data_IF_060306067537
#
_entry.id   IF_060306067537
#
_cell.length_a   1.000
_cell.length_b   1.000
_cell.length_c   1.000
_cell.angle_alpha   90.00
_cell.angle_beta   90.00
_cell.angle_gamma   90.00
#
_symmetry.space_group_name_H-M   'P 1'
#
loop_
_entity.id
_entity.type
_entity.pdbx_description
1 polymer ?
#
# COMPACT_ATOMS: atom_id res chain seq x y z
N UNK A 1 -2.58 -16.79 22.27
CA UNK A 1 -1.61 -15.75 21.73
C UNK A 1 -2.41 -14.74 20.80
N UNK A 2 -2.40 -13.63 21.19
CA UNK A 2 -3.03 -12.77 20.23
C UNK A 2 -2.30 -11.15 19.78
N UNK A 3 -2.86 -10.93 18.67
CA UNK A 3 -1.25 -9.73 18.53
C UNK A 3 -2.30 -8.60 17.71
N UNK A 4 -1.55 -7.72 17.65
CA UNK A 4 -2.41 -6.25 16.49
C UNK A 4 -1.34 -5.57 16.36
N UNK A 5 -1.15 -5.12 14.99
CA UNK A 5 -0.13 -4.20 14.47
C UNK A 5 -0.81 -2.68 14.05
N UNK A 6 -0.99 -2.15 14.76
CA UNK A 6 -0.61 -0.79 14.13
C UNK A 6 -0.07 -0.26 13.24
N UNK A 7 -1.25 0.47 12.29
CA UNK A 7 -1.06 1.30 11.32
C UNK A 7 -1.24 2.62 10.54
N UNK A 8 -0.87 3.11 10.41
CA UNK A 8 -1.14 5.25 10.57
C UNK A 8 -2.58 4.83 9.49
N UNK A 9 -2.10 4.69 8.05
CA UNK A 9 -2.67 4.17 6.87
C UNK A 9 -3.79 3.32 6.94
N UNK A 10 -4.13 2.35 8.23
CA UNK A 10 -5.44 1.62 8.50
C UNK A 10 -6.44 2.51 9.21
N UNK A 11 -7.55 2.90 8.52
CA UNK A 11 -8.91 3.33 9.44
C UNK A 11 -9.10 1.85 10.42
N UNK A 12 -9.00 1.04 10.27
CA UNK A 12 -9.52 -0.29 11.10
C UNK A 12 -8.28 -0.88 11.65
N UNK A 13 -6.41 -0.18 11.96
CA UNK A 13 -5.58 -0.15 12.32
C UNK A 13 -4.85 0.84 13.30
N UNK A 14 -5.62 1.62 13.42
CA UNK A 14 -4.93 3.06 14.37
C UNK A 14 -5.89 3.37 15.80
N UNK A 15 -6.64 2.47 15.90
CA UNK A 15 -7.52 3.30 17.23
C UNK A 15 -7.76 1.50 18.50
N UNK A 16 -7.44 2.23 19.12
CA UNK A 16 -7.50 1.35 20.64
C UNK A 16 -8.59 0.71 20.69
N UNK A 17 -9.99 1.15 19.97
CA UNK A 17 -11.56 0.46 19.45
C UNK A 17 -11.34 -0.47 18.88
N UNK A 18 -10.41 -0.44 17.63
CA UNK A 18 -10.17 -1.53 16.81
C UNK A 18 -8.99 -2.52 17.17
N UNK A 19 -8.21 -2.21 18.06
CA UNK A 19 -7.26 -3.39 18.59
C UNK A 19 -8.23 -4.34 19.74
N UNK A 20 -8.94 -3.90 19.83
CA UNK A 20 -10.16 -4.51 20.88
C UNK A 20 -10.53 -5.62 20.28
N UNK A 21 -11.15 -4.76 19.44
CA UNK A 21 -12.04 -5.20 18.40
C UNK A 21 -11.22 -7.12 17.87
N UNK A 22 -10.42 -6.32 17.51
CA UNK A 22 -9.33 -7.52 16.62
C UNK A 22 -8.69 -8.66 17.89
N UNK A 23 -8.21 -7.88 19.03
CA UNK A 23 -8.08 -9.05 20.15
C UNK A 23 -9.23 -9.93 20.30
N UNK A 24 -10.09 -9.68 20.62
CA UNK A 24 -11.76 -10.48 21.19
C UNK A 24 -12.21 -11.36 20.21
N UNK A 25 -11.93 -10.76 18.19
CA UNK A 25 -12.10 -11.61 17.71
C UNK A 25 -11.10 -12.88 17.43
N UNK A 26 -9.79 -12.27 17.06
CA UNK A 26 -8.91 -13.41 17.55
C UNK A 26 -9.38 -14.64 18.60
N UNK A 27 -9.82 -14.20 19.94
CA UNK A 27 -10.28 -15.14 20.37
C UNK A 27 -11.26 -16.02 20.76
N UNK A 28 -12.30 -15.41 20.45
CA UNK A 28 -13.52 -15.80 19.45
C UNK A 28 -13.60 -17.28 19.04
N UNK A 29 -12.67 -16.41 17.56
CA UNK A 29 -12.18 -17.87 16.54
C UNK A 29 -11.10 -19.18 17.01
N UNK A 30 -11.03 -18.88 18.36
CA UNK A 30 -10.05 -19.44 19.01
C UNK A 30 -10.77 -20.68 19.80
N UNK A 31 -12.21 -20.43 20.59
CA UNK A 31 -12.98 -21.08 21.59
C UNK A 31 -14.13 -20.56 21.36
N UNK A 32 -14.83 -21.64 21.10
CA UNK A 32 -16.32 -21.44 20.90
C UNK A 32 -17.48 -21.00 22.36
N UNK A 33 -16.58 -21.43 23.35
CA UNK A 33 -17.05 -21.08 24.68
C UNK A 33 -17.30 -19.81 24.77
N UNK A 34 -15.76 -19.18 24.49
CA UNK A 34 -15.50 -17.56 24.43
C UNK A 34 -16.19 -16.69 23.49
N UNK A 35 -16.96 -17.20 22.08
CA UNK A 35 -17.63 -17.00 21.70
C UNK A 35 -19.02 -16.88 21.33
N UNK A 36 -19.63 -17.83 22.44
CA UNK A 36 -20.90 -17.69 22.91
C UNK A 36 -21.24 -16.61 24.07
N UNK A 37 -20.35 -16.66 24.83
CA UNK A 37 -19.33 -15.34 26.24
C UNK A 37 -19.96 -14.07 26.10
N UNK A 38 -19.10 -14.02 24.59
CA UNK A 38 -18.84 -12.74 23.88
C UNK A 38 -20.48 -12.03 23.10
N UNK A 39 -21.05 -13.32 22.49
CA UNK A 39 -22.60 -12.81 21.95
C UNK A 39 -23.40 -12.55 22.89
N UNK A 40 -23.61 -13.26 23.89
CA UNK A 40 -24.29 -13.36 25.11
C UNK A 40 -24.27 -11.71 26.27
N UNK A 41 -22.90 -11.25 26.00
CA UNK A 41 -22.42 -10.03 26.30
C UNK A 41 -23.35 -9.02 25.59
N UNK A 42 -23.02 -9.36 24.32
CA UNK A 42 -23.07 -8.07 23.47
C UNK A 42 -24.19 -8.28 22.85
N UNK A 43 -24.97 -8.60 23.29
CA UNK A 43 -26.83 -8.95 22.62
C UNK A 43 -27.44 -8.01 23.04
N UNK A 44 -27.41 -7.64 24.11
CA UNK A 44 -28.30 -6.38 24.87
C UNK A 44 -27.59 -5.14 24.15
N UNK A 45 -27.04 -4.76 23.48
CA UNK A 45 -26.00 -3.63 22.85
C UNK A 45 -26.51 -3.07 21.58
N UNK A 46 -26.69 -2.23 20.97
CA UNK A 46 -26.56 -1.45 20.18
C UNK A 46 -25.82 -0.86 19.12
N UNK A 47 -24.85 -0.48 20.42
CA UNK A 47 -23.00 -0.11 20.09
C UNK A 47 -22.25 -0.43 21.23
N UNK A 48 -21.40 -0.89 20.79
CA UNK A 48 -20.21 -1.43 21.76
C UNK A 48 -19.09 -0.25 22.24
N UNK A 49 -19.63 0.62 23.06
CA UNK A 49 -18.54 1.45 23.50
C UNK A 49 -16.96 1.19 23.57
N UNK A 50 -16.00 2.02 23.13
CA UNK A 50 -14.78 1.12 24.03
C UNK A 50 -13.97 0.98 25.39
N UNK A 51 -15.12 1.47 26.40
CA UNK A 51 -15.04 0.84 27.77
C UNK A 51 -15.76 -0.24 27.97
N UNK A 52 -16.68 -0.81 27.07
CA UNK A 52 -16.97 -1.84 26.80
C UNK A 52 -16.67 -2.76 26.43
N UNK A 53 -15.90 -2.58 25.70
CA UNK A 53 -14.81 -3.45 24.58
C UNK A 53 -13.34 -3.68 25.50
N UNK A 54 -12.96 -2.73 26.28
CA UNK A 54 -12.12 -3.25 27.35
C UNK A 54 -12.07 -4.07 28.19
N UNK A 55 -13.26 -3.90 28.63
CA UNK A 55 -13.73 -5.01 30.00
C UNK A 55 -14.31 -6.01 29.21
N UNK A 56 -14.83 -6.22 27.70
CA UNK A 56 -14.82 -7.78 26.97
C UNK A 56 -13.60 -7.99 27.11
N UNK A 57 -12.35 -7.69 26.48
CA UNK A 57 -11.53 -7.95 26.24
C UNK A 57 -10.76 -8.72 27.30
N UNK A 58 -10.39 -7.88 28.53
CA UNK A 58 -9.98 -8.58 29.82
C UNK A 58 -10.72 -9.82 30.25
N UNK A 59 -12.26 -10.42 30.59
CA UNK A 59 -12.84 -10.93 30.48
C UNK A 59 -12.48 -12.08 29.51
N UNK A 60 -12.37 -12.18 28.37
CA UNK A 60 -11.76 -13.08 27.62
C UNK A 60 -10.52 -13.30 27.66
N UNK A 61 -9.60 -12.74 28.17
CA UNK A 61 -8.15 -12.65 28.19
C UNK A 61 -7.98 -13.03 29.73
N UNK A 62 -8.66 -12.97 30.22
CA UNK A 62 -8.47 -13.70 32.18
C UNK A 62 -9.10 -14.90 32.24
N UNK A 63 -10.29 -15.16 31.06
CA UNK A 63 -10.82 -16.66 31.25
C UNK A 63 -9.31 -18.02 31.28
N UNK A 64 -8.21 -17.68 30.02
CA UNK A 64 -7.42 -18.49 30.01
C UNK A 64 -5.92 -18.01 31.26
N UNK A 65 -5.78 -19.40 31.60
CA UNK A 65 -4.58 -18.87 32.66
C UNK A 65 -2.97 -18.08 32.28
N UNK A 66 -3.04 -17.95 31.22
CA UNK A 66 -1.72 -17.97 30.42
C UNK A 66 -2.11 -17.39 28.85
N UNK A 67 -1.77 -15.94 28.65
CA UNK A 67 -1.61 -15.06 27.86
C UNK A 67 -0.36 -14.31 27.49
N UNK A 68 -0.19 -14.47 26.03
CA UNK A 68 0.75 -13.59 25.25
C UNK A 68 0.17 -12.75 24.43
N UNK A 69 0.20 -11.52 24.75
CA UNK A 69 -0.19 -10.06 24.07
C UNK A 69 0.56 -9.30 22.69
N UNK A 70 0.81 -9.52 21.85
CA UNK A 70 1.86 -8.77 20.87
C UNK A 70 1.09 -7.43 19.88
N UNK A 71 2.00 -6.41 20.76
CA UNK A 71 1.39 -5.25 20.48
C UNK A 71 2.40 -4.51 19.39
N UNK A 72 2.30 -4.37 18.21
CA UNK A 72 3.95 -3.53 17.15
C UNK A 72 2.93 -2.76 16.45
N UNK A 73 3.95 -2.02 16.29
CA UNK A 73 4.00 -0.41 15.67
C UNK A 73 3.26 0.26 16.48
N UNK A 74 3.15 0.39 18.03
CA UNK A 74 2.05 1.35 18.71
C UNK A 74 2.33 2.42 18.76
N UNK A 75 3.75 3.29 18.24
CA UNK A 75 3.62 4.70 17.81
C UNK A 75 3.16 5.07 16.37
N UNK A 76 2.18 4.16 15.06
CA UNK A 76 1.84 4.01 14.31
C UNK A 76 0.36 4.71 14.57
N UNK A 77 -0.42 4.48 16.00
CA UNK A 77 -1.52 5.09 15.97
C UNK A 77 -1.89 5.98 16.50
N UNK A 78 -3.16 6.48 16.34
CA UNK A 78 -3.96 7.72 16.06
C UNK A 78 -3.75 8.82 17.52
N UNK A 79 -3.52 10.04 17.33
CA UNK A 79 -3.51 11.11 18.42
C UNK A 79 -2.98 10.71 19.64
N UNK A 80 -3.86 10.47 20.95
CA UNK A 80 -3.66 10.06 22.12
C UNK A 80 -3.72 8.68 22.40
N UNK A 81 -4.15 7.68 21.39
CA UNK A 81 -4.70 6.58 21.61
C UNK A 81 -3.58 5.65 22.09
N UNK A 82 -2.15 5.61 21.90
CA UNK A 82 -1.05 4.62 22.52
C UNK A 82 -1.20 4.90 24.19
N UNK A 83 -1.67 5.95 24.57
CA UNK A 83 -1.60 6.49 25.96
C UNK A 83 -2.95 6.02 26.46
N UNK A 84 -4.52 5.79 25.70
CA UNK A 84 -5.16 4.94 26.08
C UNK A 84 -5.04 3.33 26.51
N UNK A 85 -4.31 2.76 24.95
CA UNK A 85 -3.73 1.30 24.87
C UNK A 85 -2.83 1.31 26.28
N UNK A 86 -2.11 1.63 26.47
CA UNK A 86 -1.00 1.76 27.54
C UNK A 86 -1.97 1.56 28.66
N UNK A 87 -2.36 3.06 29.01
CA UNK A 87 -3.11 3.13 30.27
C UNK A 87 -4.13 1.41 30.22
N UNK A 88 -4.92 0.73 29.38
CA UNK A 88 -5.91 0.20 29.52
C UNK A 88 -4.68 -1.35 29.78
N UNK A 89 -3.65 -1.71 28.93
CA UNK A 89 -2.49 -2.80 29.33
C UNK A 89 -2.19 -2.76 31.09
N UNK A 90 -1.90 -2.16 30.77
CA UNK A 90 -0.56 -1.62 32.53
C UNK A 90 -1.44 -1.74 33.41
N UNK A 91 -2.84 -0.44 33.34
CA UNK A 91 -3.44 -0.15 34.78
C UNK A 91 -4.77 -1.12 34.81
N UNK A 92 -5.66 -1.43 34.25
CA UNK A 92 -7.20 -2.27 34.01
C UNK A 92 -6.12 -3.92 34.00
N UNK A 93 -5.81 -3.88 32.83
CA UNK A 93 -5.76 -5.63 32.09
C UNK A 93 -4.52 -6.44 33.51
N UNK A 94 -3.19 -5.71 33.73
CA UNK A 94 -2.27 -6.21 34.48
C UNK A 94 -2.83 -6.68 35.86
N UNK A 95 -3.54 -5.06 36.63
CA UNK A 95 -3.60 -5.18 37.64
C UNK A 95 -4.61 -6.31 37.93
N UNK A 96 -5.77 -6.51 36.64
CA UNK A 96 -7.25 -7.37 37.04
C UNK A 96 -6.70 -8.61 36.75
N UNK A 97 -5.70 -8.54 35.65
CA UNK A 97 -4.82 -10.43 35.87
C UNK A 97 -4.15 -10.74 37.35
N UNK A 98 -3.45 -9.98 37.82
CA UNK A 98 -3.33 -10.47 39.06
C UNK A 98 -4.03 -10.55 40.33
N UNK A 99 -5.01 -9.78 40.11
CA UNK A 99 -6.03 -9.98 41.58
C UNK A 99 -6.40 -11.23 40.90
N UNK A 100 -7.22 -11.71 40.04
CA UNK A 100 -7.24 -12.89 39.26
C UNK A 100 -6.50 -14.58 39.81
N UNK A 101 -5.18 -14.15 39.65
CA UNK A 101 -4.16 -14.83 39.59
C UNK A 101 -4.01 -15.35 37.97
N UNK A 102 -4.34 -14.65 37.29
CA UNK A 102 -4.15 -15.37 35.90
C UNK A 102 -2.72 -13.75 35.21
N UNK A 103 -1.94 -15.30 34.22
CA UNK A 103 -0.69 -14.48 33.56
C UNK A 103 -0.89 -13.53 32.44
N UNK A 104 -0.45 -12.87 32.54
CA UNK A 104 -0.99 -12.30 31.27
C UNK A 104 0.76 -11.40 31.02
N UNK A 105 1.09 -11.87 29.64
CA UNK A 105 3.07 -11.00 29.02
C UNK A 105 2.16 -10.36 28.12
N UNK A 106 2.62 -9.28 27.83
CA UNK A 106 2.78 -8.40 27.20
C UNK A 106 3.96 -7.93 26.17
N UNK A 107 4.21 -8.26 24.84
CA UNK A 107 5.28 -7.28 23.86
C UNK A 107 4.72 -6.18 23.51
N UNK A 108 5.53 -5.14 23.77
CA UNK A 108 5.12 -3.83 22.68
C UNK A 108 6.35 -3.74 21.95
N UNK A 109 5.84 -3.70 20.95
CA UNK A 109 6.94 -3.06 19.79
C UNK A 109 6.28 -1.80 19.17
N UNK A 110 7.74 -0.97 18.96
CA UNK A 110 7.16 0.45 18.27
C UNK A 110 8.80 1.36 18.16
N UNK A 111 8.60 2.42 17.81
CA UNK A 111 9.77 3.57 17.28
C UNK A 111 9.92 3.59 19.01
N UNK A 112 11.23 4.62 19.27
CA UNK A 112 11.47 5.31 20.63
C UNK A 112 10.87 6.88 20.19
N UNK A 113 9.66 6.74 20.53
CA UNK A 113 8.73 8.26 20.62
C UNK A 113 8.80 8.45 21.90
N UNK A 114 9.20 10.15 22.35
CA UNK A 114 8.87 10.52 23.12
C UNK A 114 7.17 10.40 24.08
N UNK A 115 6.32 9.83 23.28
CA UNK A 115 4.87 9.92 24.21
C UNK A 115 5.00 8.71 24.74
N UNK A 116 5.63 7.44 24.34
CA UNK A 116 5.19 5.99 25.00
C UNK A 116 6.04 6.10 25.83
N UNK A 117 7.26 6.04 25.92
CA UNK A 117 8.79 6.35 26.59
C UNK A 117 8.04 6.54 28.29
N UNK A 118 7.49 7.53 28.58
CA UNK A 118 7.07 7.52 29.77
C UNK A 118 6.75 6.83 30.66
N UNK A 119 5.14 5.92 29.79
CA UNK A 119 4.77 4.52 30.60
C UNK A 119 5.76 3.59 30.48
N UNK A 120 6.25 3.32 29.73
CA UNK A 120 6.93 2.05 29.61
C UNK A 120 8.85 1.74 30.52
N UNK A 121 9.18 3.28 30.92
CA UNK A 121 10.27 3.34 31.06
C UNK A 121 10.84 2.65 32.54
N UNK A 122 9.64 1.87 33.21
CA UNK A 122 9.45 1.11 34.06
C UNK A 122 9.61 -0.25 34.21
N UNK A 123 9.66 -0.89 32.96
CA UNK A 123 9.24 -1.99 32.29
C UNK A 123 10.69 -2.47 31.71
N UNK A 124 10.85 -3.68 31.49
CA UNK A 124 12.01 -4.23 30.83
C UNK A 124 12.36 -3.73 29.30
N UNK A 125 13.17 -3.54 29.16
CA UNK A 125 13.08 -3.13 27.89
C UNK A 125 14.41 -3.49 27.13
N UNK A 126 13.94 -4.40 25.45
CA UNK A 126 15.25 -4.04 24.58
C UNK A 126 14.94 -3.08 23.68
N UNK A 127 16.14 -2.95 24.07
CA UNK A 127 16.48 -1.69 22.94
C UNK A 127 17.84 -2.36 21.43
N UNK A 128 17.53 -2.49 20.43
CA UNK A 128 18.14 -2.85 19.33
C UNK A 128 19.00 -2.40 19.01
N UNK A 129 19.25 -0.65 19.18
CA UNK A 129 20.29 -0.19 19.00
C UNK A 129 21.32 -0.28 19.25
N UNK A 130 21.38 -0.68 21.32
CA UNK A 130 22.16 -0.70 22.29
C UNK A 130 22.94 -1.87 22.36
N UNK A 131 22.69 -3.27 21.87
CA UNK A 131 23.11 -4.22 22.12
C UNK A 131 24.02 -4.43 21.18
N UNK A 132 25.65 -4.83 21.24
CA UNK A 132 26.45 -5.30 20.79
C UNK A 132 26.30 -6.44 19.62
N UNK A 133 25.57 -7.44 20.36
CA UNK A 133 25.09 -8.48 19.30
C UNK A 133 24.57 -7.93 18.02
N UNK A 134 24.22 -7.49 17.88
CA UNK A 134 22.47 -6.91 16.95
C UNK A 134 23.58 -6.18 16.38
N UNK A 135 25.03 -5.27 16.69
CA UNK A 135 26.13 -4.68 15.75
C UNK A 135 26.48 -6.02 15.03
N UNK A 136 26.89 -7.12 15.62
CA UNK A 136 27.33 -7.85 14.83
C UNK A 136 26.73 -8.88 13.95
N UNK A 137 25.35 -8.67 14.12
CA UNK A 137 24.40 -9.45 13.01
C UNK A 137 24.53 -8.37 11.83
N UNK A 138 24.22 -7.08 12.17
CA UNK A 138 24.20 -6.23 11.16
C UNK A 138 25.36 -6.43 10.23
N UNK A 139 27.29 -6.82 11.21
CA UNK A 139 27.98 -6.37 10.11
C UNK A 139 28.34 -7.65 9.48
N UNK A 140 27.58 -9.04 10.02
CA UNK A 140 28.04 -10.42 9.60
C UNK A 140 26.84 -10.14 7.81
N UNK A 141 25.45 -9.43 8.15
CA UNK A 141 24.54 -9.55 7.30
C UNK A 141 25.24 -8.69 6.09
N UNK A 142 26.03 -7.59 5.74
CA UNK A 142 27.01 -6.81 5.44
C UNK A 142 27.99 -7.21 4.75
N UNK A 143 29.11 -8.36 5.47
CA UNK A 143 29.95 -9.19 5.04
C UNK A 143 28.99 -10.29 4.05
N UNK A 144 28.04 -11.12 4.19
CA UNK A 144 27.46 -11.92 3.18
C UNK A 144 27.33 -10.93 2.13
N UNK A 145 26.58 -9.87 2.30
CA UNK A 145 26.13 -9.06 0.82
C UNK A 145 27.40 -8.50 0.03
N UNK A 146 28.20 -7.86 1.43
CA UNK A 146 29.91 -7.55 0.22
C UNK A 146 30.18 -8.36 -0.28
N UNK A 147 30.36 -9.61 -0.18
CA UNK A 147 30.70 -10.75 -0.65
C UNK A 147 30.27 -11.33 -2.17
N UNK A 148 29.15 -11.13 -1.75
CA UNK A 148 28.14 -11.44 -3.58
C UNK A 148 27.99 -10.83 -4.14
N UNK A 149 28.14 -9.57 -3.64
CA UNK A 149 28.46 -7.87 -4.63
C UNK A 149 30.63 -8.05 -4.84
N UNK A 150 31.61 -8.41 -4.31
CA UNK A 150 32.52 -8.70 -4.73
C UNK A 150 32.79 -9.54 -5.74
N UNK A 151 32.25 -11.07 -5.70
CA UNK A 151 32.05 -11.77 -6.61
C UNK A 151 31.54 -11.55 -8.12
N UNK A 152 30.32 -10.73 -7.79
CA UNK A 152 29.73 -10.40 -8.97
C UNK A 152 30.70 -9.19 -9.71
N UNK A 153 31.13 -8.41 -9.32
CA UNK A 153 31.94 -7.04 -9.95
C UNK A 153 33.39 -7.22 -9.46
N UNK A 154 34.06 -8.09 -9.31
CA UNK A 154 35.63 -8.58 -9.35
C UNK A 154 36.16 -7.64 -8.02
N UNK A 155 35.70 -6.74 -7.54
CA UNK A 155 36.40 -5.86 -6.38
C UNK A 155 37.55 -6.66 -5.57
N UNK A 156 38.42 -5.19 -5.58
CA UNK A 156 39.65 -5.61 -4.40
C UNK A 156 39.36 -6.15 -3.59
N UNK A 157 40.24 -6.73 -2.49
CA UNK A 157 39.31 -6.91 -1.17
C UNK A 157 39.58 -6.36 0.15
N UNK A 158 40.43 -5.04 -0.42
CA UNK A 158 40.53 -3.53 0.38
C UNK A 158 39.32 -2.77 -0.02
N UNK A 159 38.41 -2.77 -0.64
CA UNK A 159 37.81 -2.25 -1.06
C UNK A 159 36.42 -3.01 -0.49
N UNK A 160 36.12 -3.99 -0.03
CA UNK A 160 34.80 -5.27 0.32
C UNK A 160 35.35 -5.02 1.84
N UNK A 161 36.62 -4.88 2.30
CA UNK A 161 36.81 -4.52 3.85
C UNK A 161 36.05 -2.88 4.43
N UNK A 162 36.92 -1.95 3.60
CA UNK A 162 35.64 -1.11 3.43
C UNK A 162 34.73 -0.62 3.60
N UNK A 163 33.44 -1.12 2.35
CA UNK A 163 32.48 -1.11 2.45
C UNK A 163 32.12 -1.87 3.57
N UNK A 164 32.08 -2.58 4.12
CA UNK A 164 32.06 -3.28 5.12
C UNK A 164 31.75 -2.46 6.26
N UNK A 165 33.02 -1.56 6.81
CA UNK A 165 32.86 -0.91 7.76
C UNK A 165 31.86 0.42 7.80
N UNK A 166 32.35 1.49 6.30
CA UNK A 166 30.83 2.33 6.12
C UNK A 166 29.68 1.80 6.44
N UNK A 167 29.16 0.54 5.92
CA UNK A 167 27.67 0.11 5.75
C UNK A 167 27.47 0.14 6.99
N UNK A 168 27.76 -1.01 7.96
CA UNK A 168 27.84 -1.44 9.74
C UNK A 168 27.69 -0.20 10.19
N UNK A 169 28.92 0.65 10.15
CA UNK A 169 29.08 2.18 10.88
C UNK A 169 28.03 2.79 11.07
N UNK A 170 27.52 2.84 9.63
CA UNK A 170 25.58 3.71 9.05
C UNK A 170 24.87 3.34 9.45
N UNK A 171 24.51 2.16 9.79
CA UNK A 171 23.26 1.41 10.12
C UNK A 171 22.97 1.36 11.20
N UNK A 172 23.66 1.66 12.22
CA UNK A 172 23.25 2.04 13.76
C UNK A 172 22.37 1.45 14.48
N UNK A 173 21.91 -0.33 14.31
CA UNK A 173 21.41 -0.90 15.00
C UNK A 173 19.82 -0.90 13.65
N UNK A 174 20.21 -0.89 12.38
CA UNK A 174 19.13 -0.81 11.87
C UNK A 174 19.27 -1.67 10.67
N UNK A 175 18.79 -3.01 10.83
CA UNK A 175 19.12 -4.19 9.17
C UNK A 175 18.65 -3.63 7.94
N UNK A 176 17.75 -2.68 7.90
CA UNK A 176 16.99 -2.54 7.13
C UNK A 176 17.85 -1.22 6.00
N UNK A 177 18.96 -0.75 6.61
CA UNK A 177 19.75 0.30 6.08
C UNK A 177 20.85 -0.54 5.36
N UNK A 178 21.13 -1.76 6.23
CA UNK A 178 22.26 -2.94 5.32
C UNK A 178 21.86 -3.35 4.56
N UNK A 179 20.40 -3.94 4.06
CA UNK A 179 19.72 -4.58 3.21
C UNK A 179 19.63 -3.26 1.69
N UNK A 180 19.51 -2.37 1.63
CA UNK A 180 19.40 -1.36 0.62
C UNK A 180 20.97 -1.04 0.41
N UNK A 181 21.77 -0.80 1.26
CA UNK A 181 23.25 -0.32 0.81
C UNK A 181 23.56 -1.71 0.09
N UNK A 182 23.64 -2.97 0.88
CA UNK A 182 24.17 -4.07 0.31
C UNK A 182 23.17 -4.97 -1.28
N UNK A 183 22.79 -3.97 -1.56
CA UNK A 183 22.17 -4.38 -2.73
C UNK A 183 22.94 -3.17 -4.06
N UNK A 184 24.14 -2.93 -4.06
CA UNK A 184 24.64 -1.92 -5.19
C UNK A 184 26.36 -1.54 -4.01
N UNK A 185 27.50 -2.06 -4.88
CA UNK A 185 28.77 -0.83 -4.47
C UNK A 185 28.65 0.38 -5.90
N UNK A 186 29.54 1.11 -5.23
CA UNK A 186 29.82 2.34 -6.05
C UNK A 186 29.99 2.46 -7.80
N UNK A 187 29.54 3.70 -7.72
CA UNK A 187 30.05 4.32 -9.24
C UNK A 187 29.89 5.97 -8.81
N UNK A 188 31.67 6.58 -8.07
CA UNK A 188 31.79 7.82 -7.86
C UNK A 188 33.60 7.65 -8.37
N UNK A 189 33.21 8.01 -9.50
CA UNK A 189 34.72 9.00 -10.26
C UNK A 189 34.16 9.93 -10.90
N UNK A 190 34.01 10.78 -10.12
CA UNK A 190 34.43 12.39 -10.73
C UNK A 190 34.75 12.74 -11.81
N UNK A 191 33.51 13.71 -12.89
CA UNK A 191 34.38 14.67 -13.54
C UNK A 191 33.80 16.26 -13.03
N UNK A 192 34.78 16.59 -12.35
CA UNK A 192 34.23 18.05 -12.28
C UNK A 192 34.34 19.28 -13.57
N UNK A 193 33.24 19.55 -14.31
CA UNK A 193 33.53 20.51 -15.04
C UNK A 193 32.18 21.28 -15.06
N UNK A 194 32.05 22.59 -13.66
CA UNK A 194 31.96 24.20 -13.88
C UNK A 194 30.25 24.55 -14.57
N UNK A 195 29.99 24.62 -12.89
CA UNK A 195 29.54 25.51 -12.89
C UNK A 195 29.28 26.21 -11.08
N UNK A 196 28.79 27.19 -11.01
CA UNK A 196 28.23 27.85 -9.75
C UNK A 196 28.26 27.46 -8.43
N UNK A 197 29.09 27.82 -7.93
CA UNK A 197 29.47 27.80 -5.99
C UNK A 197 28.53 28.60 -5.24
N UNK A 198 27.27 28.62 -5.48
CA UNK A 198 26.53 29.80 -4.92
C UNK A 198 25.09 29.66 -4.52
N UNK A 199 25.14 28.28 -3.80
CA UNK A 199 23.57 27.82 -2.79
C UNK A 199 24.51 26.91 -2.09
N UNK A 200 25.22 27.66 -0.65
CA UNK A 200 25.26 26.98 0.38
C UNK A 200 24.95 27.78 1.50
N UNK A 201 24.00 28.31 1.76
CA UNK A 201 23.55 29.58 2.88
C UNK A 201 21.85 29.48 3.20
N UNK A 202 21.75 28.11 3.54
CA UNK A 202 20.55 28.18 3.88
C UNK A 202 20.59 26.45 4.54
N UNK A 203 20.88 25.82 5.78
CA UNK A 203 20.82 25.08 6.08
C UNK A 203 20.72 24.59 7.39
N UNK A 204 19.19 25.12 8.03
CA UNK A 204 18.45 24.93 9.09
C UNK A 204 18.30 23.19 9.20
N UNK A 205 19.08 22.70 10.20
CA UNK A 205 18.91 21.40 10.89
C UNK A 205 18.30 20.24 9.55
N UNK A 206 19.08 19.56 9.14
CA UNK A 206 18.78 18.24 8.26
C UNK A 206 18.40 16.85 8.82
N UNK A 207 17.59 16.58 8.79
CA UNK A 207 17.47 14.72 9.91
C UNK A 207 18.08 13.98 8.73
N UNK A 208 19.23 12.96 9.26
CA UNK A 208 20.07 12.04 8.99
C UNK A 208 19.56 11.06 8.33
N UNK A 209 17.93 10.49 8.09
CA UNK A 209 17.36 9.66 7.06
C UNK A 209 17.39 10.08 5.97
N UNK A 210 17.16 12.01 5.55
CA UNK A 210 17.03 12.37 3.87
C UNK A 210 18.39 11.38 3.67
N UNK A 211 19.52 11.56 3.90
CA UNK A 211 20.91 10.95 3.25
C UNK A 211 20.92 9.31 2.70
N UNK A 212 20.34 8.91 3.35
CA UNK A 212 19.80 7.29 2.86
C UNK A 212 19.10 6.99 1.91
N UNK A 213 17.52 7.98 1.96
CA UNK A 213 16.80 7.87 0.60
C UNK A 213 17.16 8.88 -0.47
N UNK A 214 18.41 10.08 -0.65
CA UNK A 214 19.01 10.77 -0.96
C UNK A 214 20.17 9.86 -2.49
N UNK A 215 20.69 9.25 -1.60
CA UNK A 215 21.45 8.49 -2.18
C UNK A 215 20.71 6.72 -3.42
N UNK A 216 19.70 6.50 -2.57
CA UNK A 216 18.34 5.44 -3.56
C UNK A 216 17.90 5.81 -4.17
N UNK A 217 17.49 7.38 -4.02
CA UNK A 217 16.69 8.13 -5.35
C UNK A 217 17.67 8.52 -5.92
N UNK A 218 18.87 9.10 -6.08
CA UNK A 218 19.94 9.47 -6.89
C UNK A 218 20.26 8.28 -7.99
N UNK A 219 20.22 7.13 -7.48
CA UNK A 219 20.40 5.26 -8.19
C UNK A 219 19.32 5.45 -8.42
N UNK A 220 18.09 5.40 -8.40
CA UNK A 220 16.86 5.11 -8.93
C UNK A 220 16.72 5.76 -10.42
N UNK A 221 16.85 7.59 -10.04
CA UNK A 221 16.42 8.78 -10.88
C UNK A 221 17.31 8.79 -11.48
N UNK A 222 18.81 9.03 -11.12
CA UNK A 222 19.63 9.65 -11.87
C UNK A 222 20.76 8.59 -11.84
N UNK A 223 21.14 7.58 -11.71
CA UNK A 223 22.11 6.40 -12.29
C UNK A 223 21.53 5.30 -13.32
N UNK A 224 20.21 5.38 -13.42
CA UNK A 224 19.75 4.00 -13.98
C UNK A 224 19.27 3.91 -15.56
N UNK A 225 18.97 3.15 -16.31
CA UNK A 225 18.75 3.67 -18.17
C UNK A 225 18.08 4.79 -17.99
N UNK A 226 17.80 5.43 -18.60
CA UNK A 226 16.44 6.23 -18.69
C UNK A 226 14.84 5.86 -19.08
N UNK A 227 15.14 4.71 -20.00
CA UNK A 227 13.61 4.38 -20.30
C UNK A 227 13.40 3.51 -18.34
N UNK A 228 14.00 2.89 -17.44
CA UNK A 228 13.87 2.45 -16.37
C UNK A 228 13.91 3.47 -15.42
N UNK A 229 14.94 4.44 -15.14
CA UNK A 229 14.68 5.96 -14.49
C UNK A 229 12.67 6.15 -14.91
N UNK A 230 12.86 6.34 -16.07
CA UNK A 230 11.08 7.35 -16.23
C UNK A 230 10.18 6.23 -15.37
N UNK A 231 10.40 4.91 -15.74
CA UNK A 231 9.36 4.17 -15.18
C UNK A 231 9.23 3.66 -13.80
N UNK A 232 10.58 4.03 -13.06
CA UNK A 232 10.61 3.68 -11.47
C UNK A 232 9.76 5.32 -11.04
N UNK A 233 10.21 6.44 -11.72
CA UNK A 233 9.55 7.70 -11.35
C UNK A 233 7.94 7.52 -11.36
N UNK A 234 7.40 6.95 -12.47
CA UNK A 234 5.95 6.78 -12.40
C UNK A 234 5.53 6.07 -11.40
N UNK A 235 5.84 4.92 -11.19
CA UNK A 235 5.50 3.82 -10.22
C UNK A 235 5.78 4.19 -8.80
N UNK A 236 6.44 4.84 -8.68
CA UNK A 236 6.73 5.68 -7.13
C UNK A 236 5.67 6.99 -7.35
N UNK A 237 5.69 7.89 -8.25
CA UNK A 237 4.09 9.11 -8.19
C UNK A 237 3.27 8.00 -7.59
N UNK A 238 2.68 7.04 -8.63
CA UNK A 238 1.37 6.55 -8.63
C UNK A 238 1.42 5.92 -7.31
N UNK A 239 2.47 4.97 -6.23
CA UNK A 239 1.95 4.16 -5.66
C UNK A 239 1.94 5.42 -3.77
N UNK A 240 2.80 6.56 -4.37
CA UNK A 240 2.28 7.67 -3.29
C UNK A 240 1.00 8.48 -3.61
N UNK A 241 0.56 8.75 -4.81
CA UNK A 241 -0.46 9.32 -4.81
C UNK A 241 -1.80 8.08 -4.29
N UNK A 242 -1.46 6.75 -4.57
CA UNK A 242 -3.00 5.81 -4.74
C UNK A 242 -3.56 5.54 -3.19
N UNK A 243 -4.90 5.69 -3.31
CA UNK A 243 -6.16 5.60 -2.19
C UNK A 243 -5.89 4.33 -1.89
N UNK A 244 -5.36 3.24 -2.41
CA UNK A 244 -4.99 1.65 -1.84
C UNK A 244 -3.60 1.27 -2.60
N UNK A 245 -3.51 -0.05 -1.66
CA UNK A 245 -2.81 -0.27 -2.59
C UNK A 245 -2.63 -1.26 -3.58
N UNK A 246 -1.62 -0.84 -5.05
CA UNK A 246 -1.87 -1.18 -5.87
C UNK A 246 -1.16 -2.42 -6.20
N UNK A 247 -2.17 -3.33 -7.19
CA UNK A 247 -2.05 -4.58 -7.69
C UNK A 247 -0.78 -4.09 -9.19
N UNK A 248 0.44 -5.45 -8.77
CA UNK A 248 1.07 -5.59 -10.16
C UNK A 248 0.26 -5.55 -11.79
N UNK A 249 -0.65 -6.21 -11.88
CA UNK A 249 -1.44 -5.94 -13.14
C UNK A 249 -2.21 -4.36 -13.40
N UNK A 250 -2.28 -4.04 -12.28
CA UNK A 250 -3.08 -2.56 -12.58
C UNK A 250 -1.72 -1.59 -12.93
N UNK A 251 -0.89 -1.69 -12.33
CA UNK A 251 0.55 -0.74 -12.89
C UNK A 251 1.13 -1.14 -14.25
N UNK A 252 0.95 -2.37 -14.78
CA UNK A 252 1.09 -2.61 -16.03
C UNK A 252 0.21 -2.78 -16.83
N UNK A 253 -1.07 -2.56 -16.65
CA UNK A 253 -1.97 -2.06 -17.72
C UNK A 253 -2.29 -0.54 -17.62
N UNK A 254 -1.92 -0.11 -16.43
CA UNK A 254 -1.22 1.66 -17.06
C UNK A 254 -0.06 2.09 -17.69
N UNK A 255 0.29 1.19 -18.05
CA UNK A 255 1.95 1.57 -18.65
C UNK A 255 1.20 1.31 -20.09
N UNK A 256 0.49 0.25 -20.55
CA UNK A 256 0.18 -0.20 -21.53
C UNK A 256 -1.18 0.29 -22.10
N UNK A 257 -2.02 0.94 -21.74
CA UNK A 257 -3.30 1.36 -21.76
C UNK A 257 -2.84 2.63 -22.29
N UNK A 258 -2.82 3.18 -23.89
CA UNK A 258 -3.47 4.54 -24.64
C UNK A 258 -4.68 4.96 -23.50
N UNK A 259 -4.97 5.88 -23.39
CA UNK A 259 -6.78 6.51 -23.11
C UNK A 259 -7.07 7.20 -24.23
N UNK A 260 -5.95 7.97 -25.28
CA UNK A 260 -6.44 8.68 -26.54
C UNK A 260 -6.64 7.89 -27.39
N UNK A 261 -5.91 6.92 -27.38
CA UNK A 261 -6.23 6.18 -28.97
C UNK A 261 -7.02 5.03 -28.61
N UNK A 262 -7.86 5.05 -27.10
CA UNK A 262 -8.39 3.73 -26.58
C UNK A 262 -7.67 2.26 -26.95
N UNK A 263 -6.33 2.09 -26.79
CA UNK A 263 -5.78 0.92 -27.55
C UNK A 263 -4.73 0.71 -26.02
N UNK A 264 -4.37 -0.91 -25.67
CA UNK A 264 -3.41 -1.64 -25.01
C UNK A 264 -2.43 -2.40 -25.81
N UNK A 265 -1.08 -1.11 -25.62
CA UNK A 265 -0.30 -1.94 -26.56
C UNK A 265 0.50 -3.12 -25.56
N UNK A 266 0.48 -4.35 -25.90
CA UNK A 266 1.22 -4.98 -25.23
C UNK A 266 2.63 -5.61 -25.02
N UNK A 267 3.46 -5.15 -25.90
CA UNK A 267 4.51 -4.56 -26.11
C UNK A 267 4.79 -3.99 -25.24
N UNK A 268 4.57 -2.81 -24.02
CA UNK A 268 5.11 -1.33 -23.30
C UNK A 268 5.41 -2.15 -22.42
N UNK A 269 4.98 -3.29 -21.86
CA UNK A 269 4.65 -4.21 -20.49
C UNK A 269 6.43 -4.04 -20.30
N UNK A 270 6.45 -3.82 -18.75
CA UNK A 270 7.61 -3.26 -17.96
C UNK A 270 7.78 -4.74 -17.41
N UNK A 271 9.88 -5.47 -18.18
CA UNK A 271 9.46 -6.59 -18.36
C UNK A 271 10.44 -7.31 -16.90
N UNK A 272 11.29 -6.17 -16.19
CA UNK A 272 12.21 -5.66 -14.87
C UNK A 272 10.58 -5.73 -13.84
N UNK A 273 10.55 -6.69 -13.08
CA UNK A 273 9.60 -6.83 -12.31
C UNK A 273 10.08 -5.52 -10.87
N UNK A 274 8.83 -5.03 -10.11
CA UNK A 274 8.96 -3.93 -9.43
C UNK A 274 10.12 -4.13 -8.35
N UNK A 275 10.19 -4.91 -7.55
CA UNK A 275 11.56 -4.97 -6.67
C UNK A 275 12.95 -4.58 -7.73
N UNK A 276 13.32 -4.87 -8.73
CA UNK A 276 14.20 -4.19 -9.83
C UNK A 276 14.27 -3.19 -10.27
N UNK A 277 12.99 -2.64 -10.85
CA UNK A 277 12.70 -0.91 -10.99
C UNK A 277 12.66 0.11 -9.59
N UNK A 278 11.91 -0.26 -8.53
CA UNK A 278 12.26 0.41 -7.69
C UNK A 278 12.78 0.45 -6.67
N UNK A 279 13.19 -1.23 -6.63
CA UNK A 279 14.96 -1.22 -5.69
C UNK A 279 13.68 -1.43 -4.10
N UNK A 280 15.05 -0.87 -2.66
CA UNK A 280 14.33 -0.90 -1.71
C UNK A 280 13.28 -0.10 -1.29
N UNK A 281 12.56 0.58 -2.04
CA UNK A 281 11.84 1.82 -1.76
C UNK A 281 10.01 1.29 -2.01
N UNK A 282 10.08 0.44 -2.49
CA UNK A 282 8.79 -0.66 -2.10
C UNK A 282 8.54 -2.14 -1.19
N UNK A 283 7.58 -2.01 -1.36
CA UNK A 283 7.46 -3.63 -0.59
C UNK A 283 5.96 -4.28 -1.77
N UNK A 284 6.18 -5.40 -1.55
CA UNK A 284 5.71 -6.40 -2.34
C UNK A 284 4.65 -7.54 -1.22
N UNK A 285 3.51 -7.53 -1.59
CA UNK A 285 2.78 -8.50 -0.45
C UNK A 285 2.22 -9.54 -1.78
N UNK A 286 2.26 -10.79 -1.47
CA UNK A 286 1.55 -11.70 -2.21
C UNK A 286 -0.04 -11.83 -1.69
N UNK A 287 -0.86 -11.85 -2.82
CA UNK A 287 -2.37 -12.14 -2.65
C UNK A 287 -2.32 -13.83 -2.14
N UNK A 288 -3.20 -13.37 -0.59
CA UNK A 288 -3.38 -14.78 -0.27
C UNK A 288 -4.74 -15.75 -1.08
N UNK A 289 -5.41 -15.41 -1.75
CA UNK A 289 -6.47 -16.29 -2.44
C UNK A 289 -5.89 -16.86 -3.81
N UNK A 290 -4.61 -15.78 -3.84
CA UNK A 290 -3.85 -16.54 -5.30
C UNK A 290 -2.32 -16.43 -4.95
N UNK A 291 -1.83 -17.36 -4.50
CA UNK A 291 -0.08 -17.39 -3.93
C UNK A 291 0.56 -17.99 -5.39
N UNK A 292 1.52 -17.23 -5.31
CA UNK A 292 2.30 -17.64 -6.36
C UNK A 292 2.17 -16.27 -7.70
N UNK A 293 0.86 -15.43 -7.66
CA UNK A 293 0.36 -14.78 -8.89
C UNK A 293 1.14 -13.63 -8.86
N UNK A 294 2.27 -13.71 -9.70
CA UNK A 294 2.80 -12.44 -9.39
C UNK A 294 2.41 -11.18 -10.08
N UNK A 295 1.28 -11.13 -11.06
CA UNK A 295 0.36 -10.24 -11.27
C UNK A 295 -1.12 -9.52 -9.96
N UNK A 296 -0.87 -10.52 -9.06
CA UNK A 296 -1.66 -10.32 -7.86
C UNK A 296 -1.00 -10.08 -7.11
N UNK A 297 0.17 -9.62 -7.29
CA UNK A 297 1.28 -9.12 -6.17
C UNK A 297 0.62 -7.75 -5.83
N UNK A 298 0.45 -7.40 -4.11
CA UNK A 298 -0.01 -6.05 -4.01
C UNK A 298 1.64 -5.00 -3.81
N UNK A 299 1.45 -4.00 -4.11
CA UNK A 299 2.70 -3.23 -3.94
C UNK A 299 2.33 -1.84 -3.41
N UNK A 300 3.11 -1.42 -2.17
CA UNK A 300 2.96 -0.32 -1.25
C UNK A 300 4.15 0.63 -1.38
N UNK A 301 4.08 1.67 -0.69
CA UNK A 301 5.79 2.21 -0.30
C UNK A 301 6.16 1.27 1.07
N UNK A 302 7.62 1.55 0.83
CA UNK A 302 8.30 0.31 2.22
C UNK A 302 8.25 0.97 3.36
N UNK A 303 7.94 2.43 3.79
CA UNK A 303 7.48 3.19 4.65
C UNK A 303 7.15 4.69 4.32
N UNK A 304 5.89 5.10 5.22
CA UNK A 304 5.57 6.72 4.59
C UNK A 304 6.83 7.42 4.71
N UNK A 305 7.99 7.55 5.86
CA UNK A 305 9.39 8.11 5.72
C UNK A 305 9.65 7.96 4.21
N UNK A 306 9.61 7.27 3.42
CA UNK A 306 10.27 7.40 2.11
C UNK A 306 8.90 8.15 1.06
N UNK A 307 8.12 8.12 1.17
CA UNK A 307 6.92 9.18 0.51
C UNK A 307 7.22 10.42 0.93
N UNK A 308 7.24 10.96 2.75
CA UNK A 308 7.40 11.90 2.48
C UNK A 308 8.99 12.57 2.39
N UNK A 309 9.95 11.38 1.77
CA UNK A 309 11.16 12.37 1.45
C UNK A 309 10.91 12.53 0.08
N UNK A 310 10.07 11.76 -1.28
CA UNK A 310 10.17 12.01 -2.71
C UNK A 310 9.35 12.96 -2.59
N UNK A 311 8.21 13.51 -1.32
CA UNK A 311 7.62 14.72 -2.03
C UNK A 311 8.49 15.68 -1.57
N UNK A 312 9.07 15.48 -0.19
CA UNK A 312 10.52 17.12 0.10
C UNK A 312 10.98 17.18 -0.47
N UNK A 313 11.64 16.58 -1.47
CA UNK A 313 12.70 16.63 -2.46
C UNK A 313 12.24 16.98 -4.22
N UNK A 314 11.11 17.35 -4.23
CA UNK A 314 10.29 17.54 -5.33
C UNK A 314 10.33 15.87 -6.27
N UNK A 315 10.89 15.14 -5.99
CA UNK A 315 11.02 14.20 -7.00
C UNK A 315 9.56 13.62 -7.05
N UNK A 316 8.67 13.49 -6.58
CA UNK A 316 7.46 13.16 -6.79
C UNK A 316 6.29 14.76 -6.46
N UNK A 317 5.68 14.67 -7.38
CA UNK A 317 4.83 16.31 -7.22
C UNK A 317 3.43 15.79 -6.47
N UNK A 318 2.90 15.26 -5.71
CA UNK A 318 1.60 14.38 -5.29
C UNK A 318 0.63 15.28 -5.65
N UNK A 319 0.61 16.92 -6.02
CA UNK A 319 -0.74 16.92 -6.81
C UNK A 319 -0.91 16.99 -7.85
N UNK A 320 0.35 16.51 -9.04
CA UNK A 320 0.41 16.56 -10.21
C UNK A 320 -0.04 15.23 -10.38
N UNK A 321 0.46 14.39 -9.20
CA UNK A 321 0.17 13.10 -9.79
C UNK A 321 -1.32 12.43 -9.56
N UNK A 322 -1.83 13.22 -8.56
CA UNK A 322 -3.39 12.89 -8.01
C UNK A 322 -4.45 13.79 -9.82
N UNK A 323 -4.12 14.54 -10.26
CA UNK A 323 -4.44 14.92 -11.38
C UNK A 323 -3.75 14.26 -12.25
N UNK A 324 -3.24 13.58 -12.65
CA UNK A 324 -3.00 12.81 -13.83
C UNK A 324 -3.40 11.53 -13.59
N UNK A 325 -3.79 10.94 -12.28
CA UNK A 325 -4.24 9.47 -12.03
C UNK A 325 -5.94 9.89 -12.17
N UNK A 326 -6.66 11.13 -11.82
CA UNK A 326 -7.84 11.81 -11.83
C UNK A 326 -8.33 11.39 -13.50
N UNK A 327 -7.73 12.54 -14.30
CA UNK A 327 -7.52 12.48 -15.84
C UNK A 327 -7.76 10.77 -16.37
N UNK A 328 -6.57 9.85 -15.89
CA UNK A 328 -6.51 9.16 -16.52
C UNK A 328 -8.12 7.83 -16.28
N UNK A 329 -8.11 8.14 -14.95
CA UNK A 329 -9.28 7.14 -14.63
C UNK A 329 -10.91 7.83 -14.92
N UNK A 330 -11.05 8.75 -15.30
CA UNK A 330 -12.36 9.51 -15.78
C UNK A 330 -12.18 9.42 -17.25
N UNK A 331 -11.10 9.49 -17.76
CA UNK A 331 -11.04 9.22 -19.43
C UNK A 331 -10.95 7.43 -19.96
N UNK A 332 -10.63 6.79 -19.10
CA UNK A 332 -10.50 5.03 -19.29
C UNK A 332 -11.61 4.71 -18.99
N UNK A 333 -12.56 5.31 -17.57
CA UNK A 333 -13.73 4.41 -17.80
C UNK A 333 -14.75 5.37 -19.03
N UNK A 334 -14.56 6.49 -19.43
CA UNK A 334 -15.80 6.69 -20.50
C UNK A 334 -14.91 6.37 -21.72
N UNK A 335 -14.39 5.17 -21.96
CA UNK A 335 -13.61 4.99 -23.39
C UNK A 335 -14.38 4.09 -23.58
N UNK A 336 -14.29 3.85 -25.11
CA UNK A 336 -15.55 3.08 -25.97
C UNK A 336 -15.53 1.53 -25.14
N UNK A 337 -14.36 0.80 -25.24
CA UNK A 337 -14.16 -0.47 -24.64
C UNK A 337 -15.33 -1.18 -23.26
N UNK A 338 -15.70 0.62 -22.90
CA UNK A 338 -16.83 -0.20 -21.85
C UNK A 338 -17.85 0.10 -21.88
N UNK A 339 -18.02 0.42 -23.46
CA UNK A 339 -19.56 0.62 -23.99
C UNK A 339 -19.86 0.01 -25.12
N UNK A 340 -18.36 -0.54 -25.46
CA UNK A 340 -18.72 -1.75 -27.09
C UNK A 340 -19.05 -2.88 -26.29
N UNK A 341 -20.91 -3.24 -26.18
CA UNK A 341 -21.04 -4.74 -26.57
C UNK A 341 -20.60 -6.00 -27.12
N UNK A 342 -20.14 -5.43 -28.09
CA UNK A 342 -19.80 -6.95 -29.46
C UNK A 342 -18.91 -7.46 -28.91
N UNK A 343 -19.04 -9.06 -29.68
CA UNK A 343 -18.67 -10.48 -28.76
C UNK A 343 -17.16 -10.93 -28.92
N UNK A 344 -16.48 -10.42 -30.40
CA UNK A 344 -15.20 -10.55 -31.06
C UNK A 344 -14.12 -9.48 -30.64
N UNK A 345 -14.79 -8.34 -30.99
CA UNK A 345 -13.57 -7.37 -30.10
C UNK A 345 -13.40 -7.38 -28.56
N UNK A 346 -14.23 -7.21 -28.50
CA UNK A 346 -14.24 -7.56 -26.33
C UNK A 346 -13.42 -8.57 -26.05
N UNK A 347 -13.22 -9.15 -26.82
CA UNK A 347 -12.59 -10.63 -25.91
C UNK A 347 -11.49 -10.39 -25.96
N UNK A 348 -10.82 -9.70 -27.73
CA UNK A 348 -9.25 -9.44 -27.61
C UNK A 348 -8.66 -7.97 -26.84
N UNK A 349 -9.64 -7.20 -26.63
CA UNK A 349 -9.82 -6.38 -25.68
C UNK A 349 -9.20 -6.65 -24.25
N UNK A 350 -10.22 -7.60 -23.77
CA UNK A 350 -10.13 -8.43 -22.65
C UNK A 350 -8.71 -9.13 -22.90
N UNK A 351 -7.83 -9.99 -23.38
CA UNK A 351 -6.75 -10.56 -23.59
C UNK A 351 -6.00 -9.39 -23.48
N UNK A 352 -5.82 -8.46 -24.07
CA UNK A 352 -5.07 -7.34 -24.02
C UNK A 352 -4.64 -6.56 -22.88
N UNK A 353 -5.24 -7.01 -21.98
CA UNK A 353 -5.23 -6.55 -20.40
C UNK A 353 -5.58 -5.07 -20.03
N UNK A 354 -6.60 -4.33 -21.37
CA UNK A 354 -6.97 -2.92 -21.13
C UNK A 354 -7.97 -3.34 -19.72
N UNK A 355 -8.51 -4.16 -19.27
CA UNK A 355 -9.10 -3.88 -18.31
C UNK A 355 -8.71 -4.12 -16.95
N UNK A 356 -7.47 -4.41 -16.96
CA UNK A 356 -6.69 -4.65 -16.00
C UNK A 356 -6.15 -3.56 -14.79
N UNK A 357 -6.87 -2.36 -15.09
CA UNK A 357 -6.55 -1.19 -14.19
C UNK A 357 -8.34 -1.16 -13.65
N UNK A 358 -9.25 -1.63 -14.15
CA UNK A 358 -10.96 -1.03 -13.95
C UNK A 358 -10.86 -0.99 -12.57
N UNK A 359 -10.80 -2.16 -11.67
CA UNK A 359 -11.30 -1.67 -10.15
C UNK A 359 -10.97 -0.93 -9.91
N UNK A 360 -9.36 -0.18 -9.86
CA UNK A 360 -9.12 0.98 -9.39
C UNK A 360 -9.34 1.97 -9.80
N UNK A 361 -9.44 2.24 -11.16
CA UNK A 361 -10.43 3.45 -11.53
C UNK A 361 -11.86 3.81 -10.74
N UNK A 362 -12.42 2.78 -11.07
CA UNK A 362 -13.90 2.68 -10.90
C UNK A 362 -13.99 2.77 -9.27
N UNK A 363 -13.37 2.52 -8.14
CA UNK A 363 -13.33 2.64 -6.98
C UNK A 363 -12.51 4.30 -6.34
N UNK A 364 -11.63 4.71 -7.30
CA UNK A 364 -10.45 5.89 -6.41
C UNK A 364 -10.10 6.72 -7.94
N UNK A 365 -11.16 7.04 -8.31
CA UNK A 365 -11.31 8.26 -9.73
C UNK A 365 -11.86 9.14 -8.68
N UNK A 366 -12.88 9.91 -7.85
CA UNK A 366 -13.58 10.16 -7.16
C UNK A 366 -12.39 10.95 -6.02
N UNK A 367 -12.09 9.91 -5.40
CA UNK A 367 -10.79 10.42 -4.22
C UNK A 367 -9.66 11.27 -4.65
N UNK A 368 -9.32 10.89 -6.17
CA UNK A 368 -8.06 11.51 -6.49
C UNK A 368 -8.81 12.83 -6.84
N UNK A 369 -9.65 13.26 -7.84
CA UNK A 369 -10.53 14.19 -7.94
C UNK A 369 -10.59 15.36 -6.51
N UNK A 370 -11.05 14.78 -5.60
CA UNK A 370 -11.28 15.70 -4.80
C UNK A 370 -10.15 16.02 -3.97
N UNK A 371 -8.87 15.14 -4.09
CA UNK A 371 -7.59 15.12 -3.30
C UNK A 371 -6.71 16.73 -4.75
N UNK A 372 -7.30 16.23 -5.60
CA UNK A 372 -6.70 17.42 -7.08
C UNK A 372 -6.97 18.89 -6.61
N UNK A 373 -8.80 18.92 -6.17
CA UNK A 373 -8.97 19.83 -5.81
C UNK A 373 -8.75 20.70 -4.48
N UNK A 374 -8.06 20.26 -3.43
CA UNK A 374 -7.77 20.22 -2.34
C UNK A 374 -6.42 21.02 -2.45
N UNK A 375 -5.53 20.12 -3.40
CA UNK A 375 -4.47 21.34 -3.37
C UNK A 375 -4.23 22.48 -4.73
N UNK A 376 -5.48 22.21 -5.73
CA UNK A 376 -5.27 23.62 -6.81
C UNK A 376 -5.57 24.57 -5.95
N UNK A 377 -4.67 25.74 -5.88
CA UNK A 377 -4.75 26.92 -5.22
C UNK A 377 -4.99 27.69 -6.91
N UNK A 378 -5.82 29.36 -6.65
CA UNK A 378 -6.49 29.75 -7.67
C UNK A 378 -5.51 30.37 -9.09
N UNK A 379 -3.91 29.73 -8.80
CA UNK A 379 -3.31 29.52 -10.34
C UNK A 379 -3.25 28.50 -11.17
N UNK A 380 -4.18 27.34 -10.77
CA UNK A 380 -4.49 26.39 -11.35
C UNK A 380 -5.96 25.90 -12.08
N UNK A 381 -6.29 27.09 -12.76
CA UNK A 381 -7.21 27.70 -13.56
C UNK A 381 -7.61 26.39 -14.37
N UNK A 382 -6.69 26.59 -15.43
CA UNK A 382 -6.97 25.34 -16.51
C UNK A 382 -6.89 23.83 -16.18
N UNK A 383 -5.87 23.31 -15.20
CA UNK A 383 -5.81 22.47 -14.77
C UNK A 383 -7.40 21.91 -13.76
N UNK A 384 -7.97 22.77 -13.36
CA UNK A 384 -9.32 22.58 -12.60
C UNK A 384 -10.00 22.50 -14.02
N UNK A 385 -10.10 23.24 -14.95
CA UNK A 385 -11.27 23.09 -16.14
C UNK A 385 -10.79 21.83 -16.82
N UNK A 386 -9.81 21.21 -16.99
CA UNK A 386 -9.54 19.76 -17.43
C UNK A 386 -10.12 18.26 -16.94
N UNK A 387 -9.83 18.52 -15.34
CA UNK A 387 -10.57 18.21 -14.48
C UNK A 387 -12.21 17.78 -14.13
N UNK A 388 -12.47 18.95 -14.58
CA UNK A 388 -14.55 19.34 -14.61
C UNK A 388 -14.66 18.42 -15.83
N UNK A 389 -13.74 19.10 -17.39
CA UNK A 389 -14.42 18.73 -18.43
C UNK A 389 -14.02 16.97 -18.76
N UNK A 390 -13.21 16.12 -18.26
CA UNK A 390 -12.93 15.00 -18.10
C UNK A 390 -14.05 14.06 -17.26
N UNK A 391 -14.70 14.87 -15.90
CA UNK A 391 -15.95 14.70 -15.03
C UNK A 391 -17.15 14.86 -15.92
N UNK A 392 -17.40 15.72 -16.97
CA UNK A 392 -18.61 16.18 -17.34
C UNK A 392 -18.53 14.83 -18.73
N UNK A 393 -17.81 14.72 -19.14
CA UNK A 393 -17.26 13.91 -20.51
C UNK A 393 -17.49 12.54 -20.00
N UNK A 394 -17.08 11.74 -18.64
CA UNK A 394 -17.74 10.77 -18.06
C UNK A 394 -19.01 10.44 -17.84
N UNK A 395 -19.62 11.40 -17.13
CA UNK A 395 -21.11 11.59 -16.72
C UNK A 395 -21.53 11.35 -18.10
N UNK A 396 -21.90 12.28 -19.02
CA UNK A 396 -22.31 12.25 -20.77
C UNK A 396 -22.12 11.01 -21.43
N UNK A 397 -21.24 10.25 -21.15
CA UNK A 397 -20.66 8.77 -21.91
C UNK A 397 -21.67 7.42 -20.75
N UNK A 398 -22.10 8.19 -19.72
CA UNK A 398 -22.75 7.14 -19.02
C UNK A 398 -24.35 7.38 -18.59
N UNK A 399 -24.61 8.47 -19.23
CA UNK A 399 -25.69 9.17 -19.61
C UNK A 399 -26.64 8.95 -21.04
N UNK A 400 -25.90 8.94 -21.28
CA UNK A 400 -26.27 8.57 -23.46
C UNK A 400 -26.54 6.69 -23.11
N UNK A 401 -26.38 6.20 -22.14
CA UNK A 401 -26.68 4.74 -21.91
C UNK A 401 -27.81 4.12 -21.08
N UNK A 402 -28.30 5.17 -19.86
CA UNK A 402 -29.33 5.01 -19.39
C UNK A 402 -30.64 5.37 -20.07
N UNK A 403 -31.51 4.27 -20.27
CA UNK A 403 -32.72 4.08 -21.14
C UNK A 403 -33.77 5.34 -20.41
N UNK A 404 -33.69 6.60 -21.22
CA UNK A 404 -34.58 7.58 -21.20
C UNK A 404 -36.09 6.98 -20.89
N UNK A 405 -36.54 6.54 -19.88
CA UNK A 405 -37.67 6.22 -18.75
C UNK A 405 -38.06 7.70 -19.10
N UNK A 406 -38.69 8.25 -19.97
CA UNK A 406 -39.26 9.72 -20.11
C UNK A 406 -40.83 9.55 -19.27
N UNK A 407 -40.81 9.76 -18.35
CA UNK A 407 -42.06 10.22 -17.20
C UNK A 407 -41.70 11.16 -15.96
N UNK A 408 -40.15 11.04 -15.49
CA UNK A 408 -40.10 11.52 -14.09
C UNK A 408 -38.76 13.50 -14.64
N UNK A 409 -38.36 13.29 -15.42
CA UNK A 409 -37.67 14.35 -16.10
C UNK A 409 -38.31 15.91 -15.43
N UNK A 410 -39.28 15.98 -14.62
CA UNK A 410 -39.60 17.47 -14.13
C UNK A 410 -39.51 17.52 -13.09
N UNK A 411 -39.43 16.45 -12.32
CA UNK A 411 -39.03 16.64 -10.96
C UNK A 411 -37.94 16.59 -9.95
N UNK A 412 -36.47 16.07 -10.73
CA UNK A 412 -35.57 15.67 -10.08
C UNK A 412 -34.22 16.93 -10.81
N UNK A 413 -34.40 17.97 -10.74
CA UNK A 413 -33.40 19.20 -10.47
C UNK A 413 -32.86 18.74 -9.06
N UNK A 414 -32.35 17.44 -9.07
CA UNK A 414 -31.29 16.99 -7.63
C UNK A 414 -30.42 17.67 -7.06
N UNK A 415 -30.07 17.87 -6.30
CA UNK A 415 -28.28 18.01 -5.69
C UNK A 415 -27.50 17.64 -6.29
N UNK A 416 -26.18 18.14 -7.18
CA UNK A 416 -25.08 17.62 -7.29
C UNK A 416 -24.86 16.30 -6.96
N UNK A 417 -25.01 16.16 -5.43
CA UNK A 417 -24.61 14.82 -4.50
C UNK A 417 -25.49 13.49 -5.11
N UNK A 418 -26.57 13.42 -5.57
CA UNK A 418 -27.49 12.50 -6.11
C UNK A 418 -26.92 12.04 -7.95
N UNK A 419 -26.45 12.84 -8.50
CA UNK A 419 -26.65 12.53 -10.31
C UNK A 419 -24.71 11.63 -9.66
N UNK A 420 -23.99 12.44 -8.60
CA UNK A 420 -22.82 11.29 -8.36
C UNK A 420 -22.96 9.36 -8.01
N UNK A 421 -24.31 9.70 -7.04
CA UNK A 421 -24.44 8.46 -6.55
C UNK A 421 -25.10 7.27 -8.01
N UNK A 422 -25.54 8.03 -8.63
CA UNK A 422 -26.44 7.09 -9.96
C UNK A 422 -24.78 7.21 -10.75
N UNK A 423 -24.33 8.19 -11.06
CA UNK A 423 -22.84 7.52 -11.78
C UNK A 423 -21.93 6.71 -11.08
N UNK A 424 -22.00 6.75 -9.92
CA UNK A 424 -20.68 5.92 -9.06
C UNK A 424 -21.63 3.95 -9.37
N UNK A 425 -23.14 4.22 -9.10
CA UNK A 425 -23.34 3.44 -9.30
C UNK A 425 -23.35 2.19 -10.72
N UNK A 426 -23.86 3.19 -11.98
CA UNK A 426 -24.05 2.85 -13.13
C UNK A 426 -22.83 2.56 -13.74
N UNK A 427 -21.20 2.74 -12.83
CA UNK A 427 -19.86 2.43 -13.33
C UNK A 427 -19.36 0.95 -12.69
N UNK A 428 -20.12 0.86 -10.99
CA UNK A 428 -20.14 0.05 -10.63
C UNK A 428 -20.95 -1.54 -11.20
N UNK A 429 -22.07 -1.21 -11.96
CA UNK A 429 -22.90 -2.50 -12.10
C UNK A 429 -21.86 -2.88 -13.62
N UNK A 430 -21.62 -1.88 -14.67
CA UNK A 430 -20.99 -2.37 -15.40
C UNK A 430 -19.71 -3.10 -15.18
N UNK A 431 -18.73 -2.41 -14.58
CA UNK A 431 -17.32 -3.30 -13.48
C UNK A 431 -18.08 -4.46 -13.34
N UNK A 432 -19.01 -4.86 -12.43
CA UNK A 432 -20.01 -6.06 -12.33
C UNK A 432 -20.29 -7.00 -13.39
N UNK A 433 -20.84 -6.71 -14.58
CA UNK A 433 -20.97 -6.97 -15.97
C UNK A 433 -19.64 -7.61 -16.53
N UNK A 434 -18.22 -6.91 -16.07
CA UNK A 434 -16.93 -7.52 -16.93
C UNK A 434 -16.35 -8.34 -16.22
N UNK A 435 -16.76 -8.60 -14.55
CA UNK A 435 -16.21 -9.22 -13.81
C UNK A 435 -17.02 -10.70 -13.59
N UNK A 436 -18.30 -10.34 -13.95
CA UNK A 436 -18.80 -11.44 -14.34
C UNK A 436 -19.03 -12.60 -15.68
N UNK A 437 -18.83 -11.54 -16.90
CA UNK A 437 -18.53 -12.36 -18.31
C UNK A 437 -16.80 -12.82 -18.33
N UNK A 438 -15.79 -12.18 -17.47
CA UNK A 438 -14.49 -12.56 -17.52
C UNK A 438 -13.80 -12.93 -15.96
N UNK A 439 -13.76 -13.83 -16.01
CA UNK A 439 -13.48 -14.53 -14.52
C UNK A 439 -12.15 -13.58 -13.87
N UNK A 440 -11.59 -13.89 -12.58
CA UNK A 440 -9.96 -12.67 -12.14
C UNK A 440 -8.94 -13.31 -13.08
N UNK A 441 -8.97 -14.45 -13.56
CA UNK A 441 -7.92 -15.29 -14.43
C UNK A 441 -7.87 -14.43 -16.23
N UNK A 442 -9.31 -14.13 -16.29
CA UNK A 442 -9.22 -13.85 -17.64
C UNK A 442 -8.72 -12.41 -17.94
N UNK A 443 -8.86 -11.04 -17.09
CA UNK A 443 -8.29 -10.10 -16.81
C UNK A 443 -6.76 -10.48 -17.03
N UNK A 444 -6.08 -10.93 -17.92
CA UNK A 444 -5.26 -11.44 -18.07
C UNK A 444 -3.92 -9.82 -18.13
N UNK A 445 -2.96 -10.05 -16.88
CA UNK A 445 -2.11 -9.33 -17.27
C UNK A 445 -1.15 -9.01 -18.07
N UNK A 446 -1.04 -8.24 -19.03
CA UNK A 446 0.06 -8.00 -20.44
C UNK A 446 1.31 -8.95 -20.18
N UNK A 447 1.64 -8.90 -19.04
CA UNK A 447 3.19 -9.84 -18.85
C UNK A 447 2.78 -11.73 -19.18
N UNK A 448 1.80 -11.61 -18.46
CA UNK A 448 1.51 -13.00 -18.52
C UNK A 448 1.07 -13.79 -19.84
N UNK A 449 0.51 -12.80 -21.18
CA UNK A 449 0.27 -13.54 -22.57
C UNK A 449 2.06 -13.37 -23.29
N UNK A 450 2.48 -12.64 -22.79
CA UNK A 450 4.17 -12.98 -23.39
C UNK A 450 4.52 -13.82 -23.13
N UNK A 451 4.47 -14.65 -21.91
CA UNK A 451 5.20 -15.67 -21.47
C UNK A 451 3.98 -17.14 -22.09
N UNK A 452 2.82 -16.93 -22.58
CA UNK A 452 2.20 -18.22 -22.89
C UNK A 452 2.76 -17.96 -24.59
N UNK A 453 2.43 -17.67 -25.38
CA UNK A 453 3.27 -17.39 -26.34
C UNK A 453 4.78 -17.62 -26.87
N UNK A 454 5.49 -17.89 -25.36
CA UNK A 454 6.72 -19.32 -25.84
C UNK A 454 6.81 -20.40 -25.15
N UNK A 455 5.78 -21.03 -25.13
CA UNK A 455 4.94 -21.93 -24.67
C UNK A 455 3.72 -22.97 -25.13
N UNK A 456 3.32 -22.34 -26.17
CA UNK A 456 2.08 -23.60 -26.32
C UNK A 456 2.77 -25.02 -27.49
N UNK A 457 3.28 -26.01 -26.86
CA UNK A 457 2.65 -26.62 -26.77
C UNK A 457 2.64 -28.04 -25.56
N UNK A 458 1.83 -28.64 -25.27
CA UNK A 458 1.18 -29.54 -24.71
C UNK A 458 -0.03 -29.07 -23.91
N UNK A 459 -1.40 -29.62 -23.98
CA UNK A 459 -2.58 -29.45 -23.00
C UNK A 459 -2.89 -29.87 -21.96
N UNK A 460 -3.12 -29.42 -21.51
CA UNK A 460 -5.06 -30.70 -20.43
C UNK A 460 -5.50 -29.72 -19.39
N UNK A 461 -6.38 -29.74 -19.73
CA UNK A 461 -7.80 -29.04 -18.84
C UNK A 461 -7.76 -28.96 -17.45
N UNK A 462 -8.26 -27.58 -17.11
CA UNK A 462 -8.29 -27.41 -15.55
C UNK A 462 -10.09 -27.03 -15.61
N UNK A 463 -11.04 -28.10 -15.25
CA UNK A 463 -12.07 -27.79 -14.85
C UNK A 463 -12.10 -28.22 -13.10
N UNK A 464 -12.10 -27.36 -12.22
CA UNK A 464 -13.53 -27.22 -10.87
C UNK A 464 -13.08 -26.16 -9.97
N UNK A 465 -14.21 -26.33 -9.62
CA UNK A 465 -14.64 -25.40 -7.91
C UNK A 465 -15.06 -23.99 -8.44
N UNK A 466 -16.64 -24.16 -8.76
CA UNK A 466 -17.43 -22.87 -8.23
C UNK A 466 -18.35 -23.61 -7.35
N UNK A 467 -18.17 -23.01 -5.98
CA UNK A 467 -19.59 -23.24 -4.90
C UNK A 467 -18.64 -22.63 -3.61
N UNK A 468 -18.69 -21.08 -3.20
CA UNK A 468 -19.01 -20.85 -1.89
C UNK A 468 -19.34 -19.50 -1.98
N UNK A 469 -20.27 -18.78 -2.16
CA UNK A 469 -20.48 -17.33 -1.56
C UNK A 469 -21.92 -17.52 -1.99
N UNK A 470 -22.66 -17.55 -0.48
CA UNK A 470 -23.97 -17.69 -0.42
C UNK A 470 -23.99 -17.67 1.32
N UNK A 471 -24.34 -16.79 1.99
CA UNK A 471 -24.99 -16.89 3.72
C UNK A 471 -23.82 -15.11 4.03
N UNK A 472 -24.88 -14.26 3.57
CA UNK A 472 -24.87 -13.20 4.62
C UNK A 472 -25.91 -11.90 3.98
N UNK A 473 -27.37 -12.22 3.82
CA UNK A 473 -27.97 -11.18 3.22
C UNK A 473 -29.39 -11.38 4.75
N UNK A 474 -28.81 -10.84 5.86
CA UNK A 474 -30.30 -10.64 6.87
C UNK A 474 -29.88 -9.53 7.91
#
# INVERSE_FOLDING_TARGET
>A
MVYFFFKHNGADRRSTRSMLCHIITQIIHSDDTMMRFACDKCSPLDYLHTSFLKGLASDCLLFQRDHIIVLDGLDEAQDNEPESVLKWCLYDLLQTAMSQGSHVRILICGQEEGRIEPFLSSYPQIRLHTLDPHRKDIEEYCKDRASVISSRFRLPSDDESDLIIKVSKAAKGHVSVCKSRASKPHIDRVEEGVQSRAQRQRVSTRPRLSVSYERIVQRIIHTAGRSAQASAKQILGWLICSERPLRWREIQSRFCIDVDDELCDQEDVRADGCKKLCSSLVDVTNCEMFPGAESEQTLTMIHETASKYLIYTNTVDVMQEHIAMSLFCCRYLGSKPFFSIETDELREVVESGYFGFMDYAASSYEPHIKKANLLLTDAGSDLAVKIKDALSNLEDSYNTIIPHDAADMDALAGSSEETNKVLVQAIQDKVLIYERRFTPTGIICPRTQVSKNSKARKGTSVLSFIATSSVLAT
#
